data_IF_984884057499
#
_entry.id   IF_984884057499
#
_cell.length_a   1.000
_cell.length_b   1.000
_cell.length_c   1.000
_cell.angle_alpha   90.00
_cell.angle_beta   90.00
_cell.angle_gamma   90.00
#
_symmetry.space_group_name_H-M   'P 1'
#
loop_
_entity.id
_entity.type
_entity.pdbx_description
1 polymer ?
#
# COMPACT_ATOMS: atom_id res chain seq x y z
N UNK A 1 -10.87 16.33 -6.81
CA UNK A 1 -10.51 15.09 -6.40
C UNK A 1 -9.57 14.18 -7.71
N UNK A 2 -8.65 14.64 -8.39
CA UNK A 2 -8.25 13.89 -9.55
C UNK A 2 -6.87 13.47 -9.14
N UNK A 3 -6.94 11.64 -8.42
CA UNK A 3 -5.59 11.18 -8.16
C UNK A 3 -6.60 9.92 -7.38
N UNK A 4 -7.22 9.07 -6.80
CA UNK A 4 -7.85 8.62 -6.33
C UNK A 4 -7.91 6.99 -6.62
N UNK A 5 -8.16 7.52 -8.11
CA UNK A 5 -9.04 5.70 -8.78
C UNK A 5 -7.65 5.11 -9.36
N UNK A 6 -6.40 6.09 -9.87
CA UNK A 6 -5.07 5.65 -10.33
C UNK A 6 -4.02 4.83 -9.34
N UNK A 7 -4.67 5.65 -8.28
CA UNK A 7 -3.46 4.91 -6.60
C UNK A 7 -4.20 3.86 -6.43
N UNK A 8 -5.63 3.64 -5.95
CA UNK A 8 -6.30 2.17 -5.83
C UNK A 8 -5.87 1.21 -6.56
N UNK A 9 -6.08 1.43 -7.81
CA UNK A 9 -5.82 0.39 -8.84
C UNK A 9 -4.20 -0.10 -8.58
N UNK A 10 -3.10 0.84 -8.65
CA UNK A 10 -1.78 0.22 -8.25
C UNK A 10 -2.06 -0.34 -7.53
N UNK A 11 -2.42 0.12 -6.24
CA UNK A 11 -2.42 -0.81 -4.67
C UNK A 11 -2.90 -2.37 -4.95
N UNK A 12 -4.01 -2.11 -6.05
CA UNK A 12 -4.58 -3.62 -6.00
C UNK A 12 -3.66 -4.10 -6.77
N UNK A 13 -3.10 -3.84 -8.19
CA UNK A 13 -2.56 -4.86 -9.00
C UNK A 13 -1.37 -5.51 -8.09
N UNK A 14 -0.41 -4.48 -6.98
CA UNK A 14 0.57 -5.25 -6.49
C UNK A 14 0.10 -5.97 -5.46
N UNK A 15 -1.09 -6.07 -4.72
CA UNK A 15 -1.49 -6.91 -4.03
C UNK A 15 -1.72 -8.58 -4.77
N UNK A 16 -2.78 -8.09 -5.57
CA UNK A 16 -2.49 -8.90 -6.89
C UNK A 16 -1.25 -10.42 -7.23
N UNK A 17 0.37 -9.25 -8.15
CA UNK A 17 1.17 -9.79 -8.26
C UNK A 17 2.03 -10.79 -7.18
N UNK A 18 1.47 -9.83 -5.81
CA UNK A 18 2.74 -10.44 -5.10
C UNK A 18 1.97 -11.98 -3.83
N UNK A 19 0.20 -12.04 -4.11
CA UNK A 19 -0.06 -13.41 -4.10
C UNK A 19 0.23 -13.87 -5.35
N UNK A 20 0.62 -13.90 -6.53
CA UNK A 20 0.64 -14.82 -7.21
C UNK A 20 2.15 -15.24 -7.31
N UNK A 21 3.10 -14.66 -6.73
CA UNK A 21 4.21 -15.00 -6.69
C UNK A 21 4.63 -15.78 -5.63
N UNK A 22 3.55 -15.22 -4.15
CA UNK A 22 3.57 -16.68 -2.81
C UNK A 22 3.15 -17.55 -2.93
N UNK A 23 2.40 -17.67 -4.04
CA UNK A 23 1.89 -18.97 -4.79
C UNK A 23 2.87 -19.93 -5.83
N UNK A 24 3.05 -19.03 -6.53
CA UNK A 24 4.39 -20.04 -6.80
C UNK A 24 5.19 -20.47 -6.20
N UNK A 25 5.46 -20.21 -4.71
CA UNK A 25 6.18 -20.97 -3.51
C UNK A 25 8.01 -21.18 -4.03
N UNK A 26 7.98 -20.18 -5.35
CA UNK A 26 9.34 -20.00 -5.66
C UNK A 26 10.76 -19.03 -5.08
N UNK A 27 9.76 -18.29 -4.47
CA UNK A 27 11.05 -17.05 -3.63
C UNK A 27 10.25 -16.51 -2.34
N UNK A 28 11.61 -16.13 -1.94
CA UNK A 28 11.29 -15.31 -0.25
C UNK A 28 10.48 -14.20 -0.20
N UNK A 29 10.03 -13.99 0.48
CA UNK A 29 9.15 -12.75 0.50
C UNK A 29 9.77 -11.89 0.30
N UNK A 30 11.15 -11.53 0.74
CA UNK A 30 12.00 -10.24 0.79
C UNK A 30 12.54 -10.22 -0.59
N UNK A 31 12.58 -10.96 -1.60
CA UNK A 31 12.91 -11.36 -2.90
C UNK A 31 11.67 -10.75 -3.60
N UNK A 32 10.39 -10.67 -3.26
CA UNK A 32 9.08 -10.94 -3.75
C UNK A 32 9.47 -9.32 -3.64
N UNK A 33 9.51 -8.57 -2.82
CA UNK A 33 9.61 -7.33 -2.00
C UNK A 33 10.60 -6.47 -3.17
N UNK A 34 11.37 -6.77 -3.09
CA UNK A 34 12.28 -5.88 -3.73
C UNK A 34 12.00 -6.33 -5.79
N UNK A 35 11.85 -7.57 -5.98
CA UNK A 35 11.21 -7.67 -7.58
C UNK A 35 9.71 -6.51 -7.42
N UNK A 36 8.69 -6.51 -7.34
CA UNK A 36 7.83 -5.54 -6.90
C UNK A 36 8.18 -4.30 -7.09
N UNK A 37 8.94 -3.69 -5.98
CA UNK A 37 9.53 -2.59 -5.44
C UNK A 37 9.92 -1.97 -6.76
N UNK A 38 10.89 -3.24 -7.44
CA UNK A 38 11.80 -2.38 -9.03
C UNK A 38 10.70 -2.31 -9.84
N UNK A 39 9.69 -3.29 -9.82
CA UNK A 39 8.36 -2.97 -11.04
C UNK A 39 7.66 -2.22 -10.96
N UNK A 40 7.44 -1.69 -9.99
CA UNK A 40 6.56 -0.53 -8.96
C UNK A 40 6.89 0.73 -9.60
N UNK A 41 8.34 0.77 -9.06
CA UNK A 41 9.44 1.81 -8.75
C UNK A 41 8.98 2.67 -7.61
N UNK A 42 8.82 1.83 -6.17
CA UNK A 42 8.34 1.71 -4.91
C UNK A 42 9.62 1.16 -4.08
N UNK A 43 9.75 1.47 -3.00
CA UNK A 43 10.45 0.73 -2.12
C UNK A 43 9.97 -0.21 -1.53
N UNK A 44 10.94 -1.64 -1.14
CA UNK A 44 10.34 -2.72 -0.66
C UNK A 44 9.51 -2.97 0.66
N UNK A 45 9.90 -1.50 1.19
CA UNK A 45 9.12 -1.20 2.61
C UNK A 45 7.85 -0.81 1.49
N UNK A 46 7.83 -0.01 1.14
CA UNK A 46 6.47 0.77 0.94
C UNK A 46 5.26 -0.48 0.31
N UNK A 47 6.03 -1.69 -0.91
CA UNK A 47 5.45 -2.57 -1.03
C UNK A 47 4.73 -3.84 0.01
N UNK A 48 5.54 -3.72 1.08
CA UNK A 48 5.48 -4.42 2.13
C UNK A 48 3.88 -3.92 3.11
N UNK A 49 4.01 -2.78 3.22
CA UNK A 49 2.89 -1.76 4.09
C UNK A 49 1.58 -1.68 3.43
N UNK A 50 1.75 -2.10 1.66
CA UNK A 50 0.47 -1.86 0.69
C UNK A 50 -0.15 -3.42 0.69
N UNK A 51 0.92 -4.65 0.84
CA UNK A 51 0.52 -5.62 0.94
C UNK A 51 -0.09 -6.47 2.17
N UNK A 52 0.89 -5.65 3.25
CA UNK A 52 -0.50 -5.81 4.52
C UNK A 52 -1.39 -4.99 5.23
N UNK A 53 -1.54 -4.25 3.99
CA UNK A 53 -2.83 -3.34 4.70
C UNK A 53 -2.52 -2.32 5.13
N UNK A 54 -1.40 -1.65 5.77
CA UNK A 54 -1.03 -0.51 6.89
C UNK A 54 -1.27 0.84 6.46
N UNK A 55 -1.43 0.63 4.72
CA UNK A 55 -1.85 2.03 4.38
C UNK A 55 -3.70 1.95 4.70
N UNK A 56 -4.47 1.47 4.71
CA UNK A 56 -5.99 1.54 4.79
C UNK A 56 -5.80 1.33 6.19
N UNK A 57 -5.20 1.32 7.07
CA UNK A 57 -5.31 1.74 8.94
C UNK A 57 -4.71 3.32 8.99
N UNK A 58 -3.51 3.99 8.26
CA UNK A 58 -3.26 4.97 8.17
C UNK A 58 -4.37 5.89 7.68
N UNK A 59 -4.69 5.84 6.40
CA UNK A 59 -6.13 5.82 5.47
C UNK A 59 -7.41 6.51 6.19
N UNK A 60 -7.48 5.12 6.86
CA UNK A 60 -8.76 5.29 8.19
C UNK A 60 -8.38 6.67 8.97
N UNK A 61 -7.75 6.54 10.14
CA UNK A 61 -7.10 7.29 11.02
C UNK A 61 -7.09 8.46 10.70
N UNK A 62 -6.67 8.91 9.32
CA UNK A 62 -6.61 10.32 8.91
C UNK A 62 -8.05 10.84 8.49
N UNK A 63 -9.05 10.18 8.14
CA UNK A 63 -10.31 10.10 7.64
C UNK A 63 -11.08 10.28 8.82
N UNK A 64 -10.79 9.78 10.17
CA UNK A 64 -11.54 9.50 11.28
C UNK A 64 -11.02 10.86 12.35
N UNK A 65 -9.92 11.30 12.49
CA UNK A 65 -9.84 12.78 12.91
C UNK A 65 -10.55 13.77 12.56
N UNK A 66 -11.44 14.24 13.44
CA UNK A 66 -12.37 15.93 13.30
C UNK A 66 -11.38 16.27 13.23
N UNK A 67 -11.50 17.35 12.59
CA UNK A 67 -10.36 18.39 12.52
C UNK A 67 -10.71 19.27 13.97
N UNK A 68 -9.74 19.07 14.30
CA UNK A 68 -9.29 19.52 15.69
C UNK A 68 -10.41 21.01 15.94
N UNK A 69 -11.22 20.73 16.67
CA UNK A 69 -12.22 21.85 17.24
C UNK A 69 -11.70 22.71 18.27
N UNK A 70 -10.58 23.68 17.67
CA UNK A 70 -9.45 24.29 18.31
C UNK A 70 -8.80 25.59 18.12
N UNK A 71 -10.10 26.92 17.83
CA UNK A 71 -10.09 27.98 17.61
C UNK A 71 -11.14 28.54 17.49
N UNK A 72 -12.01 28.65 18.75
CA UNK A 72 -12.69 29.44 18.88
C UNK A 72 -13.31 29.83 20.49
N UNK A 73 -12.12 30.27 20.75
CA UNK A 73 -12.33 31.19 22.10
C UNK A 73 -12.81 32.38 21.80
#
# INVERSE_FOLDING_TARGET
MKGRPKQLLKEANIKIDFKRMVAEKKYTKDYIYRELGTRYFLEPSTIERICWGQYDSLRRRRTAEPPNRAQAA
#
